data_IF_562649184921
#
_entry.id   IF_562649184921
#
_cell.length_a   1.000
_cell.length_b   1.000
_cell.length_c   1.000
_cell.angle_alpha   90.00
_cell.angle_beta   90.00
_cell.angle_gamma   90.00
#
_symmetry.space_group_name_H-M   'P 1'
#
loop_
_entity.id
_entity.type
_entity.pdbx_description
1 polymer ?
#
# COMPACT_ATOMS: atom_id res chain seq x y z
N UNK A 1 -23.17 -6.51 -11.09
CA UNK A 1 -22.40 -5.43 -10.51
C UNK A 1 -21.54 -4.94 -9.59
N UNK A 2 -22.15 -4.87 -8.36
CA UNK A 2 -21.93 -5.07 -6.93
C UNK A 2 -21.02 -6.58 -6.67
N UNK A 3 -20.73 -7.69 -7.03
CA UNK A 3 -20.08 -8.83 -6.95
C UNK A 3 -18.37 -8.43 -7.25
N UNK A 4 -18.67 -7.74 -8.52
CA UNK A 4 -17.57 -7.10 -9.72
C UNK A 4 -16.59 -6.28 -8.54
N UNK A 5 -17.18 -5.58 -8.11
CA UNK A 5 -16.78 -4.06 -7.33
C UNK A 5 -16.27 -4.58 -6.10
N UNK A 6 -16.67 -5.84 -5.76
CA UNK A 6 -16.32 -6.18 -3.93
C UNK A 6 -14.90 -7.43 -4.30
N UNK A 7 -14.66 -7.63 -5.76
CA UNK A 7 -13.41 -8.34 -6.12
C UNK A 7 -12.67 -7.82 -6.33
N UNK A 8 -13.13 -6.48 -7.59
CA UNK A 8 -12.04 -5.48 -7.78
C UNK A 8 -11.23 -4.79 -6.57
N UNK A 9 -11.79 -4.52 -5.42
CA UNK A 9 -11.46 -3.52 -4.22
C UNK A 9 -10.69 -4.57 -3.67
N UNK A 10 -10.89 -6.23 -3.46
CA UNK A 10 -9.84 -7.12 -3.11
C UNK A 10 -8.66 -7.14 -3.76
N UNK A 11 -8.73 -7.66 -4.91
CA UNK A 11 -7.87 -7.73 -5.92
C UNK A 11 -6.57 -6.34 -5.91
N UNK A 12 -7.27 -5.17 -5.29
CA UNK A 12 -6.28 -4.11 -5.04
C UNK A 12 -5.81 -4.12 -4.02
N UNK A 13 -6.06 -4.40 -2.96
CA UNK A 13 -6.27 -4.38 -1.77
C UNK A 13 -4.89 -5.52 -1.77
N UNK A 14 -4.65 -6.29 -2.42
CA UNK A 14 -3.72 -7.56 -2.06
C UNK A 14 -3.09 -7.38 -3.26
N UNK A 15 -2.81 -6.57 -4.00
CA UNK A 15 -1.86 -5.94 -5.26
C UNK A 15 -1.04 -5.30 -4.41
N UNK A 16 -1.41 -4.49 -3.73
CA UNK A 16 -1.44 -3.21 -2.94
C UNK A 16 -0.05 -3.78 -1.61
N UNK A 17 -0.81 -4.38 -0.78
CA UNK A 17 0.18 -5.27 0.24
C UNK A 17 1.21 -6.42 -0.35
N UNK A 18 1.10 -6.66 -1.61
CA UNK A 18 2.12 -7.73 -2.47
C UNK A 18 3.53 -6.99 -3.06
N UNK A 19 3.05 -5.85 -3.70
CA UNK A 19 3.76 -5.18 -4.22
C UNK A 19 4.73 -4.09 -3.31
N UNK A 20 3.89 -3.35 -2.68
CA UNK A 20 4.80 -2.11 -2.39
C UNK A 20 5.67 -2.12 -0.34
N UNK A 21 5.52 -3.25 0.19
CA UNK A 21 6.54 -3.55 0.95
C UNK A 21 7.81 -4.41 0.56
N UNK A 22 8.32 -5.01 -0.64
CA UNK A 22 9.14 -5.15 -1.03
C UNK A 22 10.42 -4.39 -1.88
N UNK A 23 9.55 -2.75 -2.46
CA UNK A 23 9.55 -1.62 -3.05
C UNK A 23 10.15 -1.10 -2.13
N UNK A 24 9.23 -0.47 -0.78
CA UNK A 24 10.19 0.01 0.32
C UNK A 24 11.21 -0.65 1.00
N UNK A 25 11.30 -2.30 1.06
CA UNK A 25 12.42 -2.71 1.23
C UNK A 25 13.93 -2.07 -0.15
N UNK A 26 13.66 -1.98 -0.76
CA UNK A 26 14.61 -1.54 -1.77
C UNK A 26 14.82 0.03 -1.91
N UNK A 27 13.75 0.58 -1.81
CA UNK A 27 13.86 2.34 -1.29
C UNK A 27 14.47 2.42 -0.33
N UNK A 28 14.31 1.83 0.84
CA UNK A 28 15.63 1.69 2.15
C UNK A 28 16.93 1.80 1.84
N UNK A 29 17.61 0.50 0.87
CA UNK A 29 18.61 0.07 0.19
C UNK A 29 19.65 1.52 -0.61
N UNK A 30 18.29 1.95 -1.38
CA UNK A 30 19.04 3.30 -2.13
C UNK A 30 19.79 4.13 -1.39
N UNK A 31 21.22 4.37 -1.94
CA UNK A 31 22.15 5.55 -1.52
C UNK A 31 21.65 6.67 -0.90
N UNK A 32 20.58 7.38 -1.91
CA UNK A 32 19.17 8.42 -1.79
C UNK A 32 18.79 8.54 -0.84
N UNK A 33 18.52 7.51 0.46
CA UNK A 33 17.54 7.09 1.21
C UNK A 33 18.53 7.89 2.76
N UNK A 34 19.29 7.60 3.02
CA UNK A 34 20.07 8.26 4.21
C UNK A 34 21.32 9.61 3.67
N UNK A 35 21.45 10.41 4.56
CA UNK A 35 22.59 11.26 4.21
C UNK A 35 23.32 10.70 4.76
N UNK A 36 24.79 11.46 4.85
CA UNK A 36 26.44 11.13 5.33
C UNK A 36 26.29 10.86 6.60
N UNK A 37 25.12 11.65 7.68
CA UNK A 37 24.80 10.73 8.70
C UNK A 37 24.29 9.95 9.42
N UNK A 38 23.43 9.26 8.18
CA UNK A 38 22.65 8.17 8.30
C UNK A 38 21.40 8.46 8.83
N UNK A 39 20.95 10.13 8.79
CA UNK A 39 19.60 10.78 8.49
C UNK A 39 18.37 10.10 7.58
N UNK A 40 17.31 10.13 7.79
CA UNK A 40 17.01 9.66 6.20
C UNK A 40 15.97 11.12 5.96
N UNK A 41 16.78 11.02 4.49
CA UNK A 41 16.13 12.49 3.67
C UNK A 41 14.85 11.97 3.10
N UNK A 42 14.70 13.28 2.49
CA UNK A 42 13.04 13.65 2.25
C UNK A 42 13.22 12.40 0.78
N UNK A 43 13.60 12.12 0.12
CA UNK A 43 13.30 10.76 -0.64
C UNK A 43 13.09 9.87 -0.29
N UNK A 44 13.58 9.39 1.46
CA UNK A 44 13.14 8.44 1.92
C UNK A 44 11.57 8.45 2.82
N UNK A 45 11.52 9.95 3.03
CA UNK A 45 10.24 10.17 3.60
C UNK A 45 8.97 10.46 2.82
N UNK A 46 9.31 10.97 1.44
CA UNK A 46 8.33 10.54 0.96
C UNK A 46 7.61 9.28 0.13
N UNK A 47 8.32 8.63 0.09
CA UNK A 47 8.03 7.19 -0.25
C UNK A 47 7.66 6.42 0.87
N UNK A 48 7.98 6.98 1.71
CA UNK A 48 7.09 5.88 3.13
C UNK A 48 5.96 6.22 3.15
N UNK A 49 5.77 7.96 3.11
CA UNK A 49 4.34 8.53 3.18
C UNK A 49 3.35 7.69 2.41
N UNK A 50 4.01 8.45 1.09
CA UNK A 50 2.70 7.57 -0.55
C UNK A 50 2.95 6.23 -0.07
N UNK A 51 3.80 5.27 0.18
CA UNK A 51 3.92 3.52 0.27
C UNK A 51 2.25 3.64 1.47
N UNK A 52 2.92 4.48 2.60
CA UNK A 52 2.35 4.16 3.94
C UNK A 52 0.22 4.72 3.39
N UNK A 53 -0.03 5.66 2.39
CA UNK A 53 -1.29 6.24 2.58
C UNK A 53 -1.75 4.85 1.30
N UNK A 54 -0.89 4.11 0.59
CA UNK A 54 -1.49 3.26 -0.56
C UNK A 54 -1.79 2.31 0.68
N UNK A 55 -1.20 1.58 1.41
CA UNK A 55 -1.50 0.57 2.19
C UNK A 55 -2.63 0.64 3.00
N UNK A 56 -3.07 2.43 3.38
CA UNK A 56 -3.91 2.44 4.07
C UNK A 56 -5.40 2.16 3.26
N UNK A 57 -5.57 2.81 1.97
CA UNK A 57 -6.65 2.36 1.16
C UNK A 57 -6.50 0.94 0.86
N UNK A 58 -5.56 0.36 0.57
CA UNK A 58 -5.63 -1.36 0.56
C UNK A 58 -6.17 -1.56 1.36
N UNK A 59 -6.01 -1.49 2.74
CA UNK A 59 -6.60 -1.52 3.77
C UNK A 59 -8.54 -1.62 4.11
N UNK A 60 -8.52 -0.23 3.52
CA UNK A 60 -10.20 0.39 3.71
C UNK A 60 -10.63 -0.53 2.15
N UNK A 61 -10.28 -0.65 1.03
CA UNK A 61 -10.67 -1.42 0.41
C UNK A 61 -10.57 -2.93 0.38
N UNK A 62 -10.04 -3.40 1.64
CA UNK A 62 -10.09 -4.98 1.77
C UNK A 62 -11.40 -5.01 2.58
N UNK A 63 -11.69 -4.09 3.48
CA UNK A 63 -12.69 -3.99 4.33
C UNK A 63 -14.60 -3.73 3.92
N UNK A 64 -14.06 -2.74 2.80
CA UNK A 64 -15.17 -2.73 2.06
C UNK A 64 -15.64 -3.10 1.69
N UNK A 65 -14.74 -3.96 0.88
CA UNK A 65 -14.89 -5.40 -0.24
C UNK A 65 -15.56 -6.35 0.34
N UNK A 66 -14.91 -6.77 1.49
CA UNK A 66 -14.87 -8.20 1.97
C UNK A 66 -16.78 -7.86 3.09
N UNK A 67 -16.95 -6.71 3.35
CA UNK A 67 -18.28 -6.04 4.26
C UNK A 67 -19.46 -6.03 2.92
N UNK A 68 -19.27 -5.55 1.56
CA UNK A 68 -19.81 -5.39 0.40
C UNK A 68 -20.37 -6.95 0.44
N UNK A 69 -19.42 -7.84 -0.01
CA UNK A 69 -19.46 -9.42 -0.75
C UNK A 69 -20.38 -10.00 0.68
N UNK A 70 -20.33 -10.03 2.39
CA UNK A 70 -20.97 -10.42 3.28
C UNK A 70 -22.51 -9.78 3.20
N UNK A 71 -22.41 -8.25 3.42
CA UNK A 71 -23.80 -8.07 3.41
C UNK A 71 -24.71 -7.96 2.27
N UNK A 72 -23.86 -7.91 0.73
CA UNK A 72 -24.72 -7.52 -0.08
C UNK A 72 -25.09 -8.68 -0.70
N UNK A 73 -24.82 -10.44 -0.13
CA UNK A 73 -24.83 -11.75 -0.40
C UNK A 73 -26.24 -11.99 -0.13
#
# INVERSE_FOLDING_TARGET
MMTLVCWILIANAVWNAVVWPPFLRRIRKDPRARDASGKATTFLRVHTILIGASLLLAAVSLVVGVLGLVQGS
#
